data_IF_866020824906
#
_entry.id   IF_866020824906
#
_cell.length_a   1.000
_cell.length_b   1.000
_cell.length_c   1.000
_cell.angle_alpha   90.00
_cell.angle_beta   90.00
_cell.angle_gamma   90.00
#
_symmetry.space_group_name_H-M   'P 1'
#
loop_
_entity.id
_entity.type
_entity.pdbx_description
1 polymer ?
#
# COMPACT_ATOMS: atom_id res chain seq x y z
N UNK A 1 23.08 68.65 -8.78
CA UNK A 1 22.10 68.44 -7.76
C UNK A 1 21.44 67.32 -8.50
N UNK A 2 21.35 66.26 -7.39
CA UNK A 2 20.31 65.11 -7.40
C UNK A 2 19.66 64.70 -9.05
N UNK A 3 19.55 63.63 -9.18
CA UNK A 3 18.13 62.48 -9.66
C UNK A 3 17.05 62.46 -8.38
N UNK A 4 15.92 62.49 -8.91
CA UNK A 4 15.47 60.51 -8.97
C UNK A 4 14.28 59.92 -10.34
N UNK A 5 14.40 59.00 -10.37
CA UNK A 5 13.57 57.94 -10.89
C UNK A 5 11.86 58.51 -11.43
N UNK A 6 11.20 57.75 -12.34
CA UNK A 6 11.29 55.25 -12.14
C UNK A 6 10.63 54.99 -13.32
N UNK A 7 11.58 53.70 -13.13
CA UNK A 7 10.27 52.57 -14.09
C UNK A 7 9.19 51.96 -13.59
N UNK A 8 8.45 51.54 -14.29
CA UNK A 8 7.54 50.49 -13.24
C UNK A 8 7.48 48.99 -14.35
N UNK A 9 8.30 47.94 -14.16
CA UNK A 9 8.10 47.21 -14.20
C UNK A 9 7.30 46.25 -13.14
N UNK A 10 6.10 45.90 -14.05
CA UNK A 10 5.29 45.00 -12.88
C UNK A 10 5.56 43.30 -12.94
N UNK A 11 6.20 43.01 -12.31
CA UNK A 11 6.21 41.79 -11.55
C UNK A 11 5.29 40.87 -11.06
N UNK A 12 4.62 40.00 -11.93
CA UNK A 12 3.60 39.03 -11.34
C UNK A 12 3.85 38.73 -9.73
N UNK A 13 2.88 38.38 -8.63
CA UNK A 13 3.37 37.68 -7.69
C UNK A 13 2.91 36.37 -7.28
N UNK A 14 4.04 35.89 -7.53
CA UNK A 14 4.08 34.41 -7.08
C UNK A 14 3.96 33.90 -5.80
N UNK A 15 4.29 34.88 -5.07
CA UNK A 15 3.93 34.45 -3.50
C UNK A 15 2.64 33.75 -3.04
N UNK A 16 1.45 34.80 -3.86
CA UNK A 16 0.07 34.38 -3.84
C UNK A 16 -0.01 32.77 -3.82
N UNK A 17 0.19 32.19 -5.62
CA UNK A 17 -0.54 30.99 -5.83
C UNK A 17 0.24 29.51 -5.10
N UNK A 18 1.67 30.00 -4.42
CA UNK A 18 2.18 28.87 -3.75
C UNK A 18 1.44 28.62 -2.16
N UNK A 19 1.32 29.61 -1.86
CA UNK A 19 0.69 29.88 -0.49
C UNK A 19 -1.02 29.07 -0.49
N UNK A 20 -1.77 29.43 -1.58
CA UNK A 20 -2.87 28.98 -2.34
C UNK A 20 -2.72 27.64 -2.63
N UNK A 21 -1.51 27.17 -2.77
CA UNK A 21 -1.41 25.54 -3.04
C UNK A 21 -0.91 24.48 -2.11
N UNK A 22 -0.59 25.10 -1.14
CA UNK A 22 0.06 24.50 0.33
C UNK A 22 -0.86 24.30 1.13
N UNK A 23 -2.37 25.67 0.83
CA UNK A 23 -3.33 25.54 1.75
C UNK A 23 -4.50 24.87 1.23
N UNK A 24 -4.55 24.88 0.04
CA UNK A 24 -5.51 23.99 -0.87
C UNK A 24 -5.44 22.40 -0.43
N UNK A 25 -3.78 21.95 -0.66
CA UNK A 25 -3.89 20.59 0.12
C UNK A 25 -3.84 20.53 1.53
N UNK A 26 -3.71 21.67 2.81
CA UNK A 26 -4.21 21.65 3.77
C UNK A 26 -5.24 21.42 3.43
N UNK A 27 -6.60 21.82 3.08
CA UNK A 27 -8.01 21.76 3.28
C UNK A 27 -8.34 20.63 2.76
N UNK A 28 -7.48 20.04 1.38
CA UNK A 28 -7.91 18.42 0.70
C UNK A 28 -7.68 17.97 2.18
N UNK A 29 -6.29 17.72 2.73
CA UNK A 29 -6.03 16.84 4.00
C UNK A 29 -7.42 16.57 5.21
N UNK A 30 -7.15 17.66 5.14
CA UNK A 30 -8.21 17.96 6.45
C UNK A 30 -9.80 17.71 6.24
N UNK A 31 -10.12 17.94 4.71
CA UNK A 31 -11.40 17.06 4.48
C UNK A 31 -11.70 15.71 4.14
N UNK A 32 -10.12 15.19 4.05
CA UNK A 32 -10.35 13.62 3.98
C UNK A 32 -10.15 13.27 4.96
N UNK A 33 -9.65 13.76 6.34
CA UNK A 33 -9.38 13.33 7.70
C UNK A 33 -10.93 13.35 8.20
N UNK A 34 -12.08 14.24 8.10
CA UNK A 34 -13.08 14.83 8.37
C UNK A 34 -14.14 13.91 7.48
N UNK A 35 -13.58 13.51 6.34
CA UNK A 35 -14.48 12.62 5.44
C UNK A 35 -14.30 11.03 6.11
N UNK A 36 -13.34 11.32 6.65
CA UNK A 36 -13.27 9.18 7.39
C UNK A 36 -13.61 9.72 8.94
N UNK A 37 -13.73 10.82 10.04
CA UNK A 37 -14.27 11.00 10.85
C UNK A 37 -15.61 10.81 10.95
N UNK A 38 -16.37 11.96 9.88
CA UNK A 38 -17.81 12.18 9.92
C UNK A 38 -18.21 11.10 9.81
N UNK A 39 -17.99 9.83 9.51
CA UNK A 39 -19.00 8.79 9.42
C UNK A 39 -19.19 7.73 10.63
N UNK A 40 -18.54 8.44 12.07
CA UNK A 40 -18.67 7.92 12.89
C UNK A 40 -19.85 7.82 13.56
N UNK A 41 -20.82 8.68 13.35
CA UNK A 41 -22.29 8.40 14.47
C UNK A 41 -23.31 7.66 13.53
N UNK A 42 -23.15 6.71 12.50
CA UNK A 42 -24.07 5.89 12.21
C UNK A 42 -23.06 4.38 11.44
N UNK A 43 -23.77 3.36 12.46
CA UNK A 43 -23.42 1.72 11.96
C UNK A 43 -22.94 1.88 10.85
N UNK A 44 -22.03 1.52 10.37
CA UNK A 44 -21.57 0.40 9.10
C UNK A 44 -19.69 0.69 9.00
N UNK A 45 -19.09 0.05 9.15
CA UNK A 45 -17.82 -0.29 8.96
C UNK A 45 -17.52 -0.40 7.26
N UNK A 46 -17.23 0.74 6.86
CA UNK A 46 -16.73 0.11 5.47
C UNK A 46 -15.53 0.50 5.75
N UNK A 47 -14.22 0.11 4.59
CA UNK A 47 -12.55 -0.06 5.28
C UNK A 47 -11.88 1.71 5.33
N UNK A 48 -11.42 1.60 6.48
CA UNK A 48 -10.76 2.92 6.97
C UNK A 48 -9.44 2.09 6.49
N UNK A 49 -9.03 3.08 5.18
CA UNK A 49 -7.41 3.20 4.70
C UNK A 49 -6.81 3.56 5.50
N UNK A 50 -6.00 2.36 6.29
CA UNK A 50 -5.20 3.06 7.41
C UNK A 50 -3.81 3.15 6.59
N UNK A 51 -3.42 4.18 7.77
CA UNK A 51 -2.67 4.98 8.12
C UNK A 51 -1.29 3.86 7.45
N UNK A 52 -0.30 4.19 6.50
CA UNK A 52 1.18 3.55 6.01
C UNK A 52 2.42 3.88 7.13
N UNK A 53 2.51 2.73 7.57
CA UNK A 53 3.73 3.24 8.68
C UNK A 53 5.11 2.76 8.27
N UNK A 54 5.12 2.07 6.58
CA UNK A 54 6.24 1.44 6.17
C UNK A 54 6.60 0.07 6.52
N UNK A 55 5.10 -0.51 7.36
CA UNK A 55 5.46 -1.85 7.01
C UNK A 55 5.24 -2.62 5.56
N UNK A 56 6.78 -3.91 5.35
CA UNK A 56 6.73 -3.97 4.13
C UNK A 56 5.93 -5.35 4.13
N UNK A 57 5.05 -6.05 4.90
CA UNK A 57 3.57 -7.12 4.61
C UNK A 57 2.93 -6.50 4.06
N UNK A 58 2.63 -5.05 4.10
CA UNK A 58 1.20 -4.40 3.71
C UNK A 58 0.98 -3.70 2.29
N UNK A 59 2.90 -3.28 2.02
CA UNK A 59 2.40 -2.23 0.71
C UNK A 59 1.96 -2.72 -0.56
N UNK A 60 2.11 -3.93 -0.89
CA UNK A 60 0.62 -4.74 -1.46
C UNK A 60 -0.61 -4.58 -1.59
N UNK A 61 -1.43 -4.49 -0.29
CA UNK A 61 -2.78 -4.40 0.13
C UNK A 61 -2.78 -2.46 0.23
N UNK A 62 -1.99 -1.91 0.64
CA UNK A 62 -2.09 -0.49 0.75
C UNK A 62 -2.33 0.17 -0.97
N UNK A 63 -1.44 -0.54 -1.36
CA UNK A 63 -1.34 -0.05 -3.27
C UNK A 63 -2.71 -0.40 -3.79
N UNK A 64 -3.11 -1.92 -3.93
CA UNK A 64 -4.70 -2.27 -4.31
C UNK A 64 -5.91 -1.52 -3.78
N UNK A 65 -5.87 -0.88 -2.41
CA UNK A 65 -7.06 -0.06 -1.78
C UNK A 65 -6.51 1.16 -2.75
N UNK A 66 -5.84 2.23 -2.52
CA UNK A 66 -5.32 3.09 -2.76
C UNK A 66 -5.81 3.23 -4.66
N UNK A 67 -5.38 2.34 -5.63
CA UNK A 67 -5.88 2.25 -6.94
C UNK A 67 -7.60 2.06 -6.88
N UNK A 68 -8.56 0.98 -5.99
CA UNK A 68 -9.78 1.14 -5.82
C UNK A 68 -10.09 2.42 -5.55
N UNK A 69 -9.45 3.28 -4.67
CA UNK A 69 -9.86 4.48 -4.37
C UNK A 69 -10.08 6.10 -5.48
N UNK A 70 -8.64 5.12 -6.39
CA UNK A 70 -9.08 6.18 -7.56
C UNK A 70 -9.52 6.12 -8.58
N UNK A 71 -10.19 4.74 -8.58
CA UNK A 71 -11.38 4.18 -9.49
C UNK A 71 -12.80 4.63 -9.42
N UNK A 72 -13.03 4.97 -7.94
CA UNK A 72 -14.05 5.35 -7.24
C UNK A 72 -14.10 6.67 -7.55
N UNK A 73 -13.29 7.33 -7.21
CA UNK A 73 -13.17 9.01 -7.30
C UNK A 73 -12.33 9.52 -8.60
N UNK A 74 -12.91 9.69 -9.32
CA UNK A 74 -11.85 9.90 -10.60
C UNK A 74 -12.12 11.05 -11.00
N UNK A 75 -13.12 12.12 -10.46
CA UNK A 75 -13.09 14.00 -10.75
C UNK A 75 -11.77 14.07 -9.55
N UNK A 76 -11.71 13.32 -8.48
CA UNK A 76 -10.54 13.88 -7.06
C UNK A 76 -8.97 13.09 -7.72
N UNK A 77 -9.30 11.95 -8.57
CA UNK A 77 -7.72 11.38 -8.57
C UNK A 77 -7.45 11.30 -10.08
N UNK A 78 -7.51 12.51 -10.83
CA UNK A 78 -8.11 12.50 -12.28
C UNK A 78 -6.72 13.27 -12.99
N UNK A 79 -5.57 13.41 -11.91
CA UNK A 79 -4.40 13.68 -12.00
C UNK A 79 -3.33 13.10 -11.72
N UNK A 80 -2.01 12.43 -12.46
CA UNK A 80 -0.91 11.40 -11.89
C UNK A 80 -0.62 12.70 -10.40
N UNK A 81 -0.35 13.92 -10.31
CA UNK A 81 0.07 14.99 -9.69
C UNK A 81 -0.82 14.66 -7.68
N UNK A 82 -2.18 14.34 -8.62
CA UNK A 82 -3.29 14.05 -7.05
C UNK A 82 -2.88 12.87 -6.81
N UNK A 83 -3.13 11.74 -7.64
CA UNK A 83 -2.85 10.19 -6.86
C UNK A 83 -1.57 10.26 -5.88
N UNK A 84 -0.40 11.04 -6.35
CA UNK A 84 0.67 11.02 -5.73
C UNK A 84 1.04 11.42 -4.52
N UNK A 85 0.26 12.77 -4.51
CA UNK A 85 -0.55 13.67 -3.49
C UNK A 85 -1.27 12.85 -2.39
N UNK A 86 -2.40 12.33 -2.74
CA UNK A 86 -3.14 11.34 -1.66
C UNK A 86 -1.86 9.96 -1.00
N UNK A 87 -0.74 9.41 -1.71
CA UNK A 87 -0.61 8.59 -1.14
C UNK A 87 0.49 8.93 0.00
N UNK A 88 1.30 10.21 -0.64
CA UNK A 88 2.12 10.85 0.01
C UNK A 88 1.36 11.46 1.27
N UNK A 89 0.26 11.85 1.73
CA UNK A 89 -0.75 11.98 2.92
C UNK A 89 -1.24 11.47 3.60
N UNK A 90 -0.99 9.80 3.27
CA UNK A 90 -1.10 8.81 3.63
C UNK A 90 0.19 7.84 4.71
N UNK A 91 1.41 8.78 4.45
CA UNK A 91 2.36 8.00 4.94
C UNK A 91 2.88 8.76 6.31
N UNK A 92 2.93 7.83 7.05
CA UNK A 92 3.13 7.90 7.59
C UNK A 92 4.24 7.47 9.26
N UNK A 93 5.00 7.51 10.37
CA UNK A 93 6.13 6.78 10.90
C UNK A 93 7.47 6.78 9.92
N UNK A 94 7.45 5.50 9.77
CA UNK A 94 8.89 5.28 9.19
C UNK A 94 9.27 5.85 7.74
N UNK A 95 7.65 6.20 6.75
CA UNK A 95 8.11 6.41 5.69
C UNK A 95 8.60 7.88 5.64
N UNK A 96 8.36 8.82 6.71
CA UNK A 96 8.53 9.85 7.04
C UNK A 96 9.62 10.77 6.22
N UNK A 97 10.66 10.19 6.58
CA UNK A 97 11.94 10.46 5.29
C UNK A 97 11.98 10.74 3.73
N UNK A 98 11.18 9.70 3.36
CA UNK A 98 11.24 9.05 2.09
C UNK A 98 9.46 10.07 1.38
N UNK A 99 8.68 10.28 2.25
CA UNK A 99 7.82 11.53 1.96
C UNK A 99 8.03 13.09 1.88
N UNK A 100 8.81 12.79 2.43
CA UNK A 100 9.59 15.01 2.40
C UNK A 100 10.42 14.76 1.45
N UNK A 101 11.36 14.00 1.08
CA UNK A 101 12.08 13.69 -0.23
C UNK A 101 11.31 14.21 -1.16
N UNK A 102 9.86 13.13 -1.55
CA UNK A 102 9.07 13.45 -2.59
C UNK A 102 8.30 14.60 -2.53
N UNK A 103 7.84 15.08 -1.55
CA UNK A 103 7.29 16.03 -1.28
C UNK A 103 7.94 17.45 -2.10
N UNK A 104 9.30 17.67 -1.45
CA UNK A 104 10.04 18.54 -2.53
C UNK A 104 10.17 18.15 -3.03
N UNK A 105 10.40 17.12 -4.16
CA UNK A 105 10.42 16.96 -5.69
C UNK A 105 9.00 17.43 -6.40
N UNK A 106 8.17 17.19 -5.72
CA UNK A 106 6.70 17.68 -6.26
C UNK A 106 6.42 18.91 -6.06
N UNK A 107 7.64 19.40 -5.69
CA UNK A 107 6.80 21.33 -4.91
C UNK A 107 8.37 21.33 -4.15
N UNK A 108 9.00 21.95 -5.64
CA UNK A 108 10.67 22.05 -5.61
C UNK A 108 10.53 23.85 -5.23
N UNK A 109 11.27 24.29 -3.96
CA UNK A 109 11.36 25.53 -3.47
C UNK A 109 12.07 26.75 -4.22
N UNK A 110 13.19 25.82 -5.52
CA UNK A 110 13.66 26.62 -6.71
C UNK A 110 13.20 26.40 -7.78
N UNK A 111 13.29 27.61 -8.66
CA UNK A 111 12.78 28.13 -9.71
C UNK A 111 13.51 27.03 -10.89
N UNK A 112 14.25 25.87 -10.36
CA UNK A 112 14.52 25.45 -11.60
C UNK A 112 13.62 24.71 -12.49
N UNK A 113 13.35 25.28 -13.88
CA UNK A 113 12.59 24.63 -14.91
C UNK A 113 12.46 23.39 -15.04
N UNK A 114 13.91 22.67 -14.77
CA UNK A 114 14.07 21.20 -15.67
C UNK A 114 13.69 20.07 -14.20
N UNK A 115 14.20 20.56 -12.76
CA UNK A 115 13.83 19.63 -12.05
C UNK A 115 11.98 19.15 -11.89
N UNK A 116 11.77 20.88 -11.54
CA UNK A 116 10.13 21.20 -11.58
C UNK A 116 9.64 20.48 -13.26
N UNK A 117 10.04 19.77 -14.63
CA UNK A 117 9.73 19.59 -15.60
C UNK A 117 9.52 17.82 -15.54
N UNK A 118 11.00 17.36 -14.94
CA UNK A 118 10.80 16.40 -14.50
C UNK A 118 10.23 15.74 -13.53
N UNK A 119 9.68 16.02 -12.49
CA UNK A 119 8.62 16.05 -11.21
C UNK A 119 7.23 15.76 -11.62
N UNK A 120 6.99 16.97 -12.44
CA UNK A 120 5.77 17.23 -13.60
C UNK A 120 5.24 15.90 -14.35
N UNK A 121 6.75 15.37 -15.39
CA UNK A 121 6.42 14.74 -16.18
C UNK A 121 6.33 13.16 -15.75
N UNK A 122 6.86 12.95 -14.67
CA UNK A 122 6.48 11.48 -14.06
C UNK A 122 5.30 11.28 -14.08
N UNK A 123 4.96 9.84 -14.54
CA UNK A 123 3.39 9.54 -14.41
C UNK A 123 3.15 8.52 -13.12
N UNK A 124 1.78 8.55 -12.87
CA UNK A 124 1.46 7.85 -11.50
C UNK A 124 2.00 6.36 -11.63
N UNK A 125 2.23 5.57 -12.54
CA UNK A 125 2.80 4.15 -12.69
C UNK A 125 4.35 4.01 -12.43
N UNK A 126 5.69 5.03 -12.97
CA UNK A 126 6.87 5.60 -12.67
C UNK A 126 7.05 5.65 -10.89
N UNK A 127 6.09 6.20 -9.95
CA UNK A 127 5.80 6.88 -9.25
C UNK A 127 5.76 5.45 -8.48
N UNK A 128 4.55 4.83 -8.13
CA UNK A 128 4.20 3.68 -7.57
C UNK A 128 4.93 2.79 -8.13
N UNK A 129 5.98 2.51 -9.10
CA UNK A 129 7.17 1.12 -9.27
C UNK A 129 8.13 1.66 -8.28
N UNK A 130 8.36 2.76 -8.25
CA UNK A 130 9.80 3.21 -6.64
C UNK A 130 9.28 3.25 -5.52
N UNK A 131 7.71 3.72 -5.40
CA UNK A 131 7.17 3.59 -3.98
C UNK A 131 7.28 2.00 -3.83
N UNK A 132 7.44 1.11 -4.62
CA UNK A 132 6.85 -0.33 -4.18
C UNK A 132 8.39 -0.72 -4.36
N UNK A 133 9.56 -0.56 -5.48
CA UNK A 133 10.71 -0.53 -4.99
C UNK A 133 11.28 -1.05 -3.99
N UNK A 134 10.97 0.57 -3.17
CA UNK A 134 11.59 1.20 -2.25
C UNK A 134 10.99 0.32 -0.57
N UNK A 135 9.79 0.04 -0.70
CA UNK A 135 9.05 -0.60 0.52
C UNK A 135 8.49 -1.49 0.79
N UNK A 136 8.39 -2.90 -0.56
CA UNK A 136 8.36 -4.12 -0.56
C UNK A 136 9.59 -4.85 -0.46
N UNK A 137 9.37 -5.89 -0.01
CA UNK A 137 10.73 -6.65 0.19
C UNK A 137 11.02 -7.24 -1.23
N UNK A 138 12.27 -7.26 -1.77
CA UNK A 138 13.42 -7.55 -3.10
C UNK A 138 12.90 -9.22 -3.48
N UNK A 139 12.82 -9.48 -2.44
CA UNK A 139 12.19 -11.28 -2.60
C UNK A 139 11.00 -11.43 -2.29
N UNK A 140 9.73 -11.07 -2.82
CA UNK A 140 7.92 -11.26 -2.88
C UNK A 140 7.79 -12.78 -2.35
N UNK A 141 8.48 -13.70 -3.68
CA UNK A 141 8.64 -14.78 -3.71
C UNK A 141 9.49 -15.88 -2.48
N UNK A 142 10.66 -14.95 -2.35
CA UNK A 142 11.07 -15.96 -1.27
C UNK A 142 10.77 -15.61 0.42
N UNK A 143 10.05 -14.27 0.55
CA UNK A 143 9.30 -13.66 1.89
C UNK A 143 7.92 -15.20 1.61
N UNK A 144 7.21 -14.70 0.78
CA UNK A 144 6.11 -16.17 0.84
C UNK A 144 6.75 -17.21 1.28
N UNK A 145 7.60 -17.62 0.46
CA UNK A 145 8.30 -19.21 0.81
C UNK A 145 8.66 -19.61 2.26
N UNK A 146 9.16 -18.53 2.39
CA UNK A 146 9.44 -18.62 4.10
C UNK A 146 8.15 -18.51 5.26
N UNK A 147 7.55 -17.71 4.69
CA UNK A 147 6.18 -17.87 5.21
C UNK A 147 5.36 -19.23 5.68
N UNK A 148 5.39 -19.99 4.44
CA UNK A 148 4.73 -20.57 4.11
C UNK A 148 5.51 -22.14 4.68
N UNK A 149 6.78 -21.80 4.78
CA UNK A 149 7.63 -22.70 5.73
C UNK A 149 7.46 -22.95 7.32
N UNK A 150 7.63 -21.33 7.49
CA UNK A 150 7.32 -21.32 9.02
C UNK A 150 5.71 -21.02 9.39
N UNK A 151 4.54 -21.25 8.30
CA UNK A 151 3.52 -21.12 8.89
C UNK A 151 2.62 -22.61 9.64
N UNK A 152 2.34 -22.09 11.34
CA UNK A 152 2.02 -23.35 11.98
C UNK A 152 0.63 -22.93 12.57
N UNK A 153 -0.16 -24.32 12.30
CA UNK A 153 -1.77 -24.21 13.11
C UNK A 153 -1.52 -23.93 14.76
N UNK A 154 -2.32 -22.83 14.50
CA UNK A 154 -2.37 -21.91 16.48
C UNK A 154 -3.28 -22.84 17.16
N UNK A 155 -4.93 -22.84 17.19
CA UNK A 155 -5.90 -22.67 18.38
C UNK A 155 -7.16 -22.79 17.00
N UNK A 156 -7.28 -22.54 15.41
CA UNK A 156 -8.30 -22.80 14.93
C UNK A 156 -7.93 -23.38 13.60
N UNK A 157 -8.14 -24.60 12.91
CA UNK A 157 -7.74 -24.81 11.63
C UNK A 157 -8.32 -24.19 10.79
N UNK A 158 -9.39 -23.18 10.52
CA UNK A 158 -9.77 -22.35 9.83
C UNK A 158 -9.02 -21.36 9.49
N UNK A 159 -8.55 -20.45 10.56
CA UNK A 159 -7.44 -19.34 10.70
C UNK A 159 -6.13 -20.22 9.79
N UNK A 160 -5.79 -21.18 10.25
CA UNK A 160 -4.27 -21.94 9.30
C UNK A 160 -4.67 -22.04 7.74
N UNK A 161 -5.98 -22.97 7.72
CA UNK A 161 -6.69 -23.27 6.02
C UNK A 161 -6.75 -21.56 5.16
N UNK A 162 -7.30 -20.94 6.22
CA UNK A 162 -7.04 -19.32 5.38
C UNK A 162 -5.84 -18.63 5.11
N UNK A 163 -4.97 -18.45 5.73
CA UNK A 163 -3.99 -18.19 6.26
C UNK A 163 -2.77 -19.14 5.30
N UNK A 164 -2.67 -20.18 4.72
CA UNK A 164 -2.21 -21.38 3.98
C UNK A 164 -2.75 -20.90 2.68
N UNK A 165 -3.78 -20.90 2.36
CA UNK A 165 -4.17 -20.59 0.69
C UNK A 165 -3.90 -19.45 0.43
N UNK A 166 -3.68 -18.27 1.60
CA UNK A 166 -3.63 -17.11 1.07
C UNK A 166 -2.11 -16.98 0.65
N UNK A 167 -1.07 -17.84 1.02
CA UNK A 167 0.14 -17.74 0.75
C UNK A 167 0.47 -18.72 -0.72
N UNK A 168 -0.43 -19.98 -0.50
CA UNK A 168 -0.02 -20.45 -1.94
C UNK A 168 -0.63 -20.25 -2.86
N UNK A 169 -1.17 -18.82 -2.99
CA UNK A 169 -1.54 -18.19 -4.15
C UNK A 169 -0.82 -17.47 -4.67
N UNK A 170 0.86 -17.54 -4.09
CA UNK A 170 1.63 -16.44 -4.43
C UNK A 170 3.29 -16.84 -4.90
N UNK A 171 3.14 -18.43 -4.13
CA UNK A 171 4.21 -19.18 -4.69
C UNK A 171 4.61 -20.08 -5.96
N UNK A 172 3.25 -20.29 -6.17
CA UNK A 172 3.56 -20.70 -7.32
C UNK A 172 3.96 -22.33 -7.52
N UNK A 173 4.05 -23.36 -6.14
CA UNK A 173 4.42 -24.73 -5.88
C UNK A 173 3.60 -25.22 -6.43
N UNK A 174 3.38 -26.73 -6.94
CA UNK A 174 2.41 -27.34 -7.45
C UNK A 174 1.84 -28.11 -5.82
N UNK A 175 0.61 -28.77 -5.83
CA UNK A 175 0.21 -29.68 -5.21
C UNK A 175 0.44 -30.51 -4.15
N UNK A 176 2.11 -30.72 -4.48
CA UNK A 176 2.60 -32.01 -3.92
C UNK A 176 3.56 -31.32 -2.50
N UNK A 177 4.18 -30.17 -3.72
CA UNK A 177 4.98 -29.35 -2.52
C UNK A 177 4.01 -28.71 -1.18
N UNK A 178 2.52 -27.98 -1.99
CA UNK A 178 2.06 -27.72 -1.07
C UNK A 178 1.20 -28.63 0.19
N UNK A 179 1.06 -29.74 -0.01
CA UNK A 179 0.76 -30.97 0.41
C UNK A 179 1.54 -30.97 1.98
N UNK A 180 3.21 -31.05 1.52
CA UNK A 180 4.19 -31.34 1.84
C UNK A 180 4.23 -30.09 3.43
N UNK A 181 3.97 -28.74 3.08
CA UNK A 181 4.12 -27.45 3.89
C UNK A 181 2.86 -28.05 4.60
N UNK A 182 1.48 -28.09 4.27
CA UNK A 182 0.46 -27.90 4.77
C UNK A 182 0.29 -28.82 6.07
N UNK A 183 0.49 -30.28 5.78
CA UNK A 183 1.27 -31.13 6.64
C UNK A 183 2.09 -30.41 8.10
N UNK A 184 3.46 -30.28 7.74
CA UNK A 184 4.29 -30.09 8.36
C UNK A 184 3.78 -28.46 9.46
N UNK A 185 2.65 -28.10 8.75
CA UNK A 185 1.98 -27.19 9.47
C UNK A 185 1.26 -27.41 10.67
N UNK A 186 0.33 -28.60 10.47
CA UNK A 186 -0.60 -29.20 11.11
C UNK A 186 -0.20 -29.48 12.72
N UNK A 187 -1.00 -29.21 13.45
CA UNK A 187 -1.01 -29.60 15.06
C UNK A 187 -0.81 -32.02 14.89
N UNK A 188 -0.19 -31.85 15.55
CA UNK A 188 0.17 -33.55 15.54
C UNK A 188 -0.61 -34.33 15.35
N UNK A 189 -1.40 -34.21 16.32
CA UNK A 189 -2.67 -34.65 16.46
C UNK A 189 -3.58 -34.94 15.33
N UNK A 190 -4.03 -33.45 14.73
CA UNK A 190 -4.92 -33.67 13.55
C UNK A 190 -4.13 -34.07 12.39
N UNK A 191 -2.91 -33.95 12.45
CA UNK A 191 -1.99 -34.81 11.10
C UNK A 191 -2.34 -36.39 11.50
N UNK A 192 -2.14 -37.02 12.20
CA UNK A 192 -2.53 -38.08 12.63
C UNK A 192 -3.64 -38.91 12.33
N UNK A 193 -4.70 -38.06 12.58
CA UNK A 193 -6.17 -38.06 12.23
C UNK A 193 -5.84 -37.95 10.85
N UNK A 194 -5.60 -37.94 10.62
CA UNK A 194 -5.48 -37.35 8.34
C UNK A 194 -4.85 -38.16 8.02
N UNK A 195 -3.82 -38.88 8.45
CA UNK A 195 -3.00 -39.59 8.04
C UNK A 195 -3.41 -41.15 8.20
N UNK A 196 -3.73 -41.56 9.46
CA UNK A 196 -4.40 -42.32 9.68
C UNK A 196 -5.62 -43.46 9.17
N UNK A 197 -6.35 -42.41 7.97
CA UNK A 197 -7.83 -42.45 7.90
C UNK A 197 -8.20 -44.10 7.34
N UNK A 198 -8.81 -44.37 7.27
CA UNK A 198 -8.89 -46.13 6.64
C UNK A 198 -9.04 -45.71 4.92
N UNK A 199 -9.17 -44.78 4.26
CA UNK A 199 -9.21 -44.10 3.04
C UNK A 199 -7.50 -43.39 2.40
N UNK A 200 -6.76 -44.48 3.49
CA UNK A 200 -5.10 -43.72 3.08
C UNK A 200 -5.26 -42.20 3.30
N UNK A 201 -3.92 -41.53 3.09
CA UNK A 201 -3.95 -39.95 2.96
C UNK A 201 -4.47 -39.38 1.63
N UNK A 202 -4.74 -37.89 2.13
CA UNK A 202 -5.41 -37.35 0.71
C UNK A 202 -4.43 -36.93 -0.20
N UNK A 203 -4.38 -36.76 -1.54
CA UNK A 203 -3.90 -36.98 -2.70
C UNK A 203 -3.71 -35.53 -3.08
N UNK A 204 -4.95 -34.34 -2.68
CA UNK A 204 -5.14 -33.11 -3.64
C UNK A 204 -5.12 -31.95 -2.16
N UNK A 205 -4.96 -30.84 -2.32
CA UNK A 205 -4.26 -30.13 -1.15
C UNK A 205 -6.42 -29.48 -0.74
N UNK A 206 -6.74 -29.35 -1.79
CA UNK A 206 -8.38 -29.36 -1.37
C UNK A 206 -8.66 -30.52 -0.44
N UNK A 207 -8.53 -31.76 -0.43
CA UNK A 207 -9.10 -33.07 -0.08
C UNK A 207 -8.23 -32.56 1.95
N UNK A 208 -7.07 -32.54 1.66
CA UNK A 208 -6.69 -31.97 3.23
C UNK A 208 -7.41 -31.05 3.84
N UNK A 209 -7.71 -29.84 3.13
CA UNK A 209 -8.37 -29.09 3.82
C UNK A 209 -9.57 -29.22 4.27
N UNK A 210 -10.56 -29.93 3.35
CA UNK A 210 -12.06 -30.64 3.76
C UNK A 210 -11.88 -31.51 5.11
N UNK A 211 -10.46 -32.37 5.15
CA UNK A 211 -10.92 -32.89 5.83
C UNK A 211 -9.98 -32.70 7.76
N UNK A 212 -9.52 -31.44 7.34
CA UNK A 212 -8.83 -30.54 8.62
C UNK A 212 -9.71 -30.02 8.98
N UNK A 213 -10.91 -29.01 8.42
CA UNK A 213 -12.06 -28.61 8.79
C UNK A 213 -12.68 -29.63 9.00
#
# INVERSE_FOLDING_TARGET
>A
MTTPSGSTDVKPDVKKEESSSQQWAVQIATLVVEAIDEKKEDSSKGPTSEPYEGDHKDTRRFLFDLELYFKMNPSKCNTDKKKKMILLSLLKGKTTEWKMTEQERLFPEDNDPEEKKKAAEETWNVFKNRFRKHWQPVDVAGDTQMRICDLQMKEHTNDYVNQFRLLTSQTGYDDVALIMFFKEGLVPSLQDKIMLRSKGPPETLDKWYKIAI
#
